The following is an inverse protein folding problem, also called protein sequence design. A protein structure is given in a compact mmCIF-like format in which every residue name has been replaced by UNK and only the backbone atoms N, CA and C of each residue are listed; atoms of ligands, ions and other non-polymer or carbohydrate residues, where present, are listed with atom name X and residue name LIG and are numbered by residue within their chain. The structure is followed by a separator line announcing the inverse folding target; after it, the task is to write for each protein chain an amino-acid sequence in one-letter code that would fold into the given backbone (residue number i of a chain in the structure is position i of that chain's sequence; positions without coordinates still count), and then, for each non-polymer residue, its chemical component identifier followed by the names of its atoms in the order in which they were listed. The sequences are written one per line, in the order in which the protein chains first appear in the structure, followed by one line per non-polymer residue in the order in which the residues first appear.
data_IF_622860294518
#
_entry.id   IF_622860294518
#
_cell.length_a   1.000
_cell.length_b   1.000
_cell.length_c   1.000
_cell.angle_alpha   90.00
_cell.angle_beta   90.00
_cell.angle_gamma   90.00
#
_symmetry.space_group_name_H-M   'P 1'
#
loop_
_entity.id
_entity.type
_entity.pdbx_description
1 polymer ?
#
# COMPACT_ATOMS: atom_id res chain seq x y z
N UNK A 1 6.10 12.39 7.88
CA UNK A 1 5.19 12.13 6.29
C UNK A 1 6.12 11.47 5.47
N UNK A 2 5.66 10.14 4.65
CA UNK A 2 6.32 9.54 4.26
C UNK A 2 5.31 9.45 3.24
N UNK A 3 6.00 9.93 1.86
CA UNK A 3 5.30 9.62 0.64
C UNK A 3 6.32 8.27 0.07
N UNK A 4 5.68 7.31 0.00
CA UNK A 4 6.98 6.55 -0.13
C UNK A 4 8.34 6.49 -0.58
N UNK A 5 9.29 6.40 -0.14
CA UNK A 5 10.34 6.21 -0.37
C UNK A 5 10.90 4.94 -1.32
N UNK A 6 10.57 5.17 -2.59
CA UNK A 6 11.66 3.59 -3.31
C UNK A 6 12.15 3.07 -2.45
N UNK A 7 13.08 3.02 -1.54
CA UNK A 7 14.08 2.15 -1.35
C UNK A 7 13.27 0.57 -0.47
N UNK A 8 12.03 1.17 0.18
CA UNK A 8 11.13 0.42 0.86
C UNK A 8 10.60 -0.46 -0.08
N UNK A 9 10.07 -0.14 -1.59
CA UNK A 9 9.70 -1.20 -2.30
C UNK A 9 10.95 -2.01 -2.90
N UNK A 10 12.10 -1.48 -3.04
CA UNK A 10 13.05 -2.20 -3.59
C UNK A 10 13.48 -3.35 -2.84
N UNK A 11 13.86 -2.99 -1.12
CA UNK A 11 13.65 -4.02 0.05
C UNK A 11 12.85 -5.29 0.02
N UNK A 12 11.85 -4.94 -0.83
CA UNK A 12 10.69 -6.45 -1.15
C UNK A 12 11.51 -6.73 -1.77
N UNK A 13 11.17 -6.43 -3.23
CA UNK A 13 11.65 -6.61 -4.65
C UNK A 13 12.86 -7.43 -4.90
N UNK A 14 13.66 -7.51 -4.03
CA UNK A 14 14.84 -8.12 -3.97
C UNK A 14 14.92 -9.72 -4.38
N UNK A 15 16.08 -10.69 -3.95
CA UNK A 15 15.62 -11.98 -4.57
C UNK A 15 15.47 -12.47 -3.15
N UNK A 16 15.82 -11.44 -2.07
CA UNK A 16 15.81 -12.53 -0.75
C UNK A 16 15.75 -10.49 0.16
N UNK A 17 14.12 -10.29 0.38
CA UNK A 17 13.56 -9.47 1.46
C UNK A 17 14.46 -9.09 2.39
N UNK A 18 14.35 -8.03 2.69
CA UNK A 18 14.53 -7.19 3.66
C UNK A 18 13.66 -7.93 4.92
N UNK A 19 14.55 -8.31 5.81
CA UNK A 19 13.95 -9.27 6.97
C UNK A 19 13.15 -8.17 8.06
N UNK A 20 13.74 -7.04 8.45
CA UNK A 20 12.99 -5.75 9.17
C UNK A 20 11.71 -5.18 8.21
N UNK A 21 11.91 -5.09 6.97
CA UNK A 21 10.93 -4.27 5.97
C UNK A 21 9.58 -5.47 5.95
N UNK A 22 10.03 -7.08 5.74
CA UNK A 22 8.76 -7.77 6.36
C UNK A 22 7.86 -7.91 6.92
N UNK A 23 8.85 -8.33 8.41
CA UNK A 23 8.35 -7.64 9.66
C UNK A 23 7.47 -7.00 9.77
N UNK A 24 7.76 -5.75 9.30
CA UNK A 24 6.74 -4.41 9.51
C UNK A 24 5.45 -4.79 8.99
N UNK A 25 5.25 -5.28 7.87
CA UNK A 25 4.61 -5.22 6.85
C UNK A 25 3.78 -6.24 7.05
N UNK A 26 4.53 -7.68 7.57
CA UNK A 26 3.42 -8.38 7.80
C UNK A 26 2.01 -8.56 8.70
N UNK A 27 2.28 -7.46 9.42
CA UNK A 27 1.07 -6.81 10.23
C UNK A 27 -0.39 -6.41 9.35
N UNK A 28 -0.19 -5.25 8.52
CA UNK A 28 -0.82 -4.55 8.26
C UNK A 28 -1.19 -4.97 6.53
N UNK A 29 -0.52 -5.57 5.70
CA UNK A 29 -0.26 -5.92 4.47
C UNK A 29 -0.92 -7.49 4.05
N UNK A 30 -0.56 -8.01 5.48
CA UNK A 30 -1.52 -9.27 5.70
C UNK A 30 -2.86 -9.23 6.00
N UNK A 31 -3.59 -8.49 6.93
CA UNK A 31 -4.71 -8.49 7.49
C UNK A 31 -5.63 -7.44 6.16
N UNK A 32 -5.18 -6.71 5.16
CA UNK A 32 -5.52 -6.22 4.29
C UNK A 32 -5.88 -6.95 2.94
N UNK A 33 -4.91 -8.07 2.78
CA UNK A 33 -5.02 -8.90 1.75
C UNK A 33 -6.02 -9.77 2.23
N UNK A 34 -5.82 -10.21 3.26
CA UNK A 34 -7.03 -11.49 4.05
C UNK A 34 -8.58 -10.84 3.78
N UNK A 35 -8.31 -9.58 4.08
CA UNK A 35 -9.96 -8.75 3.81
C UNK A 35 -10.66 -8.93 2.46
N UNK A 36 -9.50 -8.10 1.65
CA UNK A 36 -9.67 -8.19 -0.03
C UNK A 36 -10.27 -9.41 -0.52
N UNK A 37 -9.37 -10.64 -0.55
CA UNK A 37 -9.89 -12.07 -0.43
C UNK A 37 -11.19 -12.33 0.00
N UNK A 38 -11.79 -12.41 0.98
CA UNK A 38 -13.00 -12.56 1.89
C UNK A 38 -13.95 -12.18 0.89
N UNK A 39 -13.75 -10.71 0.09
CA UNK A 39 -14.50 -9.78 -0.09
C UNK A 39 -14.43 -9.96 -1.90
N UNK A 40 -13.99 -11.04 -2.41
CA UNK A 40 -13.52 -11.39 -3.12
C UNK A 40 -13.23 -10.23 -4.53
N UNK A 41 -12.65 -9.41 -3.76
CA UNK A 41 -11.71 -8.35 -4.55
C UNK A 41 -10.26 -8.81 -4.61
N UNK A 42 -9.75 -8.62 -6.31
CA UNK A 42 -8.71 -8.70 -6.69
C UNK A 42 -6.78 -8.53 -5.81
N UNK A 43 -6.27 -9.29 -5.87
CA UNK A 43 -5.22 -8.98 -4.72
C UNK A 43 -3.77 -9.05 -5.49
N UNK A 44 -3.43 -7.48 -6.14
CA UNK A 44 -2.08 -7.30 -6.46
C UNK A 44 -1.23 -6.98 -5.34
N UNK A 45 -0.02 -7.29 -5.58
CA UNK A 45 0.83 -7.23 -4.24
C UNK A 45 1.50 -6.57 -3.97
N UNK A 46 1.85 -5.58 -5.13
CA UNK A 46 2.67 -3.88 -5.34
C UNK A 46 1.11 -3.34 -4.51
N UNK A 47 0.29 -2.85 -5.16
CA UNK A 47 -1.17 -2.47 -4.40
C UNK A 47 -1.35 -2.30 -2.78
N UNK A 48 -1.14 -3.82 -2.17
CA UNK A 48 -1.84 -3.94 -1.13
C UNK A 48 -0.29 -3.98 -0.33
N UNK A 49 0.88 -4.11 -0.75
CA UNK A 49 2.08 -3.57 0.04
C UNK A 49 1.96 -2.08 0.13
N UNK A 50 1.99 -1.05 -1.22
CA UNK A 50 1.80 0.37 -0.86
C UNK A 50 0.47 0.57 0.08
N UNK A 51 -0.50 -0.29 -0.04
CA UNK A 51 -1.85 0.35 1.05
C UNK A 51 -1.75 -0.46 2.30
N UNK A 52 -1.01 -1.20 2.74
CA UNK A 52 -0.79 -1.91 4.40
C UNK A 52 0.30 -1.17 4.98
N UNK A 53 0.99 -0.24 3.88
CA UNK A 53 2.05 1.02 4.53
C UNK A 53 1.40 1.99 5.04
N UNK A 54 0.29 2.57 3.81
CA UNK A 54 -0.32 3.55 3.83
C UNK A 54 -1.34 3.93 5.25
N UNK A 55 -1.75 2.29 5.51
CA UNK A 55 -2.71 1.97 6.51
C UNK A 55 -2.16 1.97 8.14
N UNK A 56 -0.50 1.35 7.89
CA UNK A 56 -0.52 1.53 9.47
C UNK A 56 0.04 2.87 9.55
N UNK A 57 0.39 3.91 9.07
CA UNK A 57 0.99 5.08 9.31
C UNK A 57 -0.07 6.05 9.09
N UNK A 58 -1.22 5.67 8.89
CA UNK A 58 -2.43 6.57 8.70
C UNK A 58 -2.55 7.87 7.63
N UNK A 59 -1.72 7.35 6.73
CA UNK A 59 -1.01 8.47 5.85
C UNK A 59 -1.85 8.48 5.09
N UNK A 60 -2.02 9.55 3.36
CA UNK A 60 -2.69 10.53 2.63
C UNK A 60 -1.85 9.31 1.33
N UNK A 61 -2.66 8.51 0.65
CA UNK A 61 -1.99 7.66 -0.19
C UNK A 61 -2.75 8.85 -1.56
N UNK A 62 -1.26 9.22 -2.11
CA UNK A 62 -1.24 10.01 -3.67
C UNK A 62 -1.31 8.91 -4.70
N UNK A 63 -2.17 8.92 -5.92
CA UNK A 63 -2.13 7.95 -6.67
C UNK A 63 -2.90 8.30 -7.77
N UNK A 64 -2.48 7.62 -8.80
CA UNK A 64 -3.92 7.67 -10.25
C UNK A 64 -4.36 6.53 -10.57
N UNK A 65 -3.98 5.38 -9.43
CA UNK A 65 -5.28 4.09 -9.61
C UNK A 65 -6.29 4.19 -8.37
N UNK A 66 -7.23 5.45 -8.31
CA UNK A 66 -7.77 5.58 -7.12
C UNK A 66 -8.84 4.05 -7.49
N UNK A 67 -9.47 3.82 -7.90
CA UNK A 67 -9.95 2.20 -8.20
C UNK A 67 -9.33 1.19 -7.24
N UNK A 68 -8.66 1.20 -7.64
CA UNK A 68 -7.84 -0.22 -6.86
C UNK A 68 -7.75 0.27 -5.21
N UNK A 69 -7.55 1.53 -4.36
CA UNK A 69 -7.77 1.86 -3.40
C UNK A 69 -8.74 2.33 -2.66
N UNK A 70 -9.81 2.18 -2.97
CA UNK A 70 -11.42 2.66 -2.68
C UNK A 70 -11.60 1.80 -1.43
N UNK A 71 -11.11 0.74 -1.23
CA UNK A 71 -11.01 -0.33 0.20
C UNK A 71 -10.78 0.48 1.30
N UNK A 72 -9.60 0.95 1.13
CA UNK A 72 -8.73 1.36 2.29
C UNK A 72 -9.43 3.07 3.35
N UNK A 73 -9.19 2.91 4.60
CA UNK A 73 -9.70 3.70 5.38
C UNK A 73 -9.54 4.87 5.53
N UNK A 74 -8.13 5.30 4.80
CA UNK A 74 -7.51 6.51 4.54
C UNK A 74 -7.77 7.11 3.31
N UNK A 75 -7.56 8.18 3.47
CA UNK A 75 -7.98 9.79 2.15
C UNK A 75 -6.74 8.99 1.11
N UNK A 76 -7.74 8.94 -0.37
CA UNK A 76 -6.60 8.91 -1.49
C UNK A 76 -6.98 9.88 -2.18
N UNK A 77 -5.99 10.54 -3.00
CA UNK A 77 -5.87 11.44 -3.68
C UNK A 77 -5.69 11.19 -4.99
N UNK A 78 -6.04 11.83 -6.25
CA UNK A 78 -4.93 11.82 -7.30
C UNK A 78 -4.39 13.29 -7.96
N UNK A 79 -3.06 13.41 -7.99
CA UNK A 79 -2.33 14.41 -7.83
C UNK A 79 -2.75 15.00 -9.13
N UNK A 80 -2.97 14.26 -10.08
CA UNK A 80 -3.55 15.11 -11.27
C UNK A 80 -4.63 15.44 -11.55
N UNK A 81 -5.51 15.74 -10.54
CA UNK A 81 -6.93 16.45 -10.50
C UNK A 81 -6.79 17.56 -9.72
N UNK A 82 -5.24 18.09 -9.62
CA UNK A 82 -4.97 19.47 -8.80
C UNK A 82 -5.21 20.12 -9.98
N UNK A 83 -5.64 21.11 -9.60
CA UNK A 83 -5.56 22.89 -9.98
C UNK A 83 -4.76 23.58 -9.77
N UNK A 84 -4.35 24.32 -10.47
CA UNK A 84 -3.24 25.73 -9.34
C UNK A 84 -4.24 26.72 -9.17
#
# INVERSE_FOLDING_TARGET
MIILDTNVLSGLMQQQPDPQVVAWLDGQSAQLAAKRKACGRPVDMRDTFIAGIVLAHNAILATRNIHHCSDLSVSVVNPWDWQA
#
